data_IF_002474254876
#
_entry.id   IF_002474254876
#
_cell.length_a   1.000
_cell.length_b   1.000
_cell.length_c   1.000
_cell.angle_alpha   90.00
_cell.angle_beta   90.00
_cell.angle_gamma   90.00
#
_symmetry.space_group_name_H-M   'P 1'
#
loop_
_entity.id
_entity.type
_entity.pdbx_description
1 polymer ?
#
# COMPACT_ATOMS: atom_id res chain seq x y z
N UNK A 1 -27.93 14.19 -39.88
CA UNK A 1 -28.13 12.62 -39.35
C UNK A 1 -28.96 12.90 -37.86
N UNK A 2 -30.07 11.94 -37.67
CA UNK A 2 -30.63 11.50 -36.56
C UNK A 2 -30.01 9.58 -35.93
N UNK A 3 -29.74 9.58 -34.97
CA UNK A 3 -29.43 8.66 -33.89
C UNK A 3 -30.87 7.92 -33.61
N UNK A 4 -30.56 6.56 -33.30
CA UNK A 4 -31.92 5.84 -32.84
C UNK A 4 -31.92 5.93 -31.80
N UNK A 5 -32.91 6.30 -30.59
CA UNK A 5 -32.75 5.79 -29.23
C UNK A 5 -31.62 4.68 -28.78
N UNK A 6 -31.85 3.57 -29.30
CA UNK A 6 -30.86 2.74 -28.45
C UNK A 6 -29.44 2.93 -28.43
N UNK A 7 -29.09 3.48 -29.76
CA UNK A 7 -27.16 4.35 -29.98
C UNK A 7 -27.25 5.35 -28.97
N UNK A 8 -28.35 5.88 -28.74
CA UNK A 8 -28.05 7.37 -27.52
C UNK A 8 -28.00 6.79 -26.50
N UNK A 9 -28.88 5.76 -26.15
CA UNK A 9 -28.78 4.90 -24.87
C UNK A 9 -27.51 3.94 -23.99
N UNK A 10 -26.97 3.13 -25.38
CA UNK A 10 -25.77 2.98 -25.71
C UNK A 10 -24.69 4.08 -24.97
N UNK A 11 -24.75 4.97 -26.24
CA UNK A 11 -23.66 6.22 -25.86
C UNK A 11 -23.66 6.47 -24.62
N UNK A 12 -24.65 7.25 -23.78
CA UNK A 12 -24.75 7.70 -22.29
C UNK A 12 -24.39 6.45 -21.36
N UNK A 13 -24.88 5.35 -21.69
CA UNK A 13 -24.69 3.90 -20.93
C UNK A 13 -23.09 4.07 -20.66
N UNK A 14 -22.45 4.12 -22.00
CA UNK A 14 -20.64 3.94 -21.87
C UNK A 14 -20.22 5.29 -21.58
N UNK A 15 -21.03 6.74 -22.00
CA UNK A 15 -20.24 7.79 -20.79
C UNK A 15 -20.88 7.79 -19.02
N UNK A 16 -21.79 7.61 -18.93
CA UNK A 16 -22.19 7.24 -17.65
C UNK A 16 -21.41 6.15 -16.60
N UNK A 17 -20.73 5.22 -17.39
CA UNK A 17 -19.90 4.10 -16.87
C UNK A 17 -18.22 4.52 -16.93
N UNK A 18 -18.17 5.36 -18.04
CA UNK A 18 -16.72 6.01 -17.89
C UNK A 18 -16.93 7.28 -17.18
N UNK A 19 -17.73 7.82 -16.87
CA UNK A 19 -17.71 8.82 -15.64
C UNK A 19 -17.52 8.22 -14.05
N UNK A 20 -18.07 6.82 -13.94
CA UNK A 20 -18.22 6.49 -13.21
C UNK A 20 -16.41 6.03 -12.46
N UNK A 21 -16.01 5.29 -13.80
CA UNK A 21 -14.84 4.65 -13.51
C UNK A 21 -13.70 5.75 -13.28
N UNK A 22 -13.51 7.14 -14.06
CA UNK A 22 -13.05 8.24 -13.76
C UNK A 22 -12.96 8.68 -12.29
N UNK A 23 -14.37 8.93 -11.79
CA UNK A 23 -14.34 9.16 -10.53
C UNK A 23 -13.98 8.34 -9.25
N UNK A 24 -13.97 7.17 -9.57
CA UNK A 24 -13.52 6.58 -8.63
C UNK A 24 -11.93 5.88 -8.98
N UNK A 25 -11.55 6.03 -10.25
CA UNK A 25 -9.85 6.07 -10.29
C UNK A 25 -9.31 7.55 -9.62
N UNK A 26 -9.86 8.43 -9.89
CA UNK A 26 -9.19 9.95 -9.38
C UNK A 26 -8.97 9.73 -7.47
N UNK A 27 -10.70 9.47 -7.17
CA UNK A 27 -10.48 8.84 -5.62
C UNK A 27 -9.18 7.96 -5.37
N UNK A 28 -9.59 6.56 -6.14
CA UNK A 28 -8.15 5.69 -5.72
C UNK A 28 -6.58 6.65 -5.65
N UNK A 29 -6.71 7.63 -6.68
CA UNK A 29 -5.06 8.23 -6.71
C UNK A 29 -4.56 8.74 -5.76
N UNK A 30 -5.85 9.62 -5.22
CA UNK A 30 -5.75 10.50 -4.03
C UNK A 30 -5.70 9.63 -2.84
N UNK A 31 -6.29 8.62 -2.13
CA UNK A 31 -6.16 8.00 -1.55
C UNK A 31 -4.54 7.13 -1.36
N UNK A 32 -4.06 7.22 -2.88
CA UNK A 32 -3.37 5.87 -2.97
C UNK A 32 -2.06 6.87 -2.55
N UNK A 33 -1.93 8.43 -3.11
CA UNK A 33 -0.82 9.34 -2.76
C UNK A 33 -0.98 9.51 -1.06
N UNK A 34 -1.94 9.34 -0.31
CA UNK A 34 -1.52 9.85 1.14
C UNK A 34 -1.06 8.23 1.52
N UNK A 35 -1.83 7.44 0.89
CA UNK A 35 -1.44 5.80 1.66
C UNK A 35 0.59 5.82 1.17
N UNK A 36 0.66 6.11 0.28
CA UNK A 36 2.23 6.28 -0.31
C UNK A 36 2.87 7.27 0.53
N UNK A 37 2.79 8.30 0.91
CA UNK A 37 3.36 9.32 1.76
C UNK A 37 3.54 9.05 3.21
N UNK A 38 2.47 8.24 4.10
CA UNK A 38 2.70 7.19 5.24
C UNK A 38 4.10 6.84 5.07
N UNK A 39 4.79 5.83 3.92
CA UNK A 39 5.73 5.14 3.57
C UNK A 39 6.80 6.18 3.38
N UNK A 40 7.33 6.74 2.36
CA UNK A 40 7.78 7.36 2.02
C UNK A 40 8.38 8.95 3.07
N UNK A 41 9.23 8.56 4.19
CA UNK A 41 9.69 9.26 5.15
C UNK A 41 11.21 10.02 5.31
N UNK A 42 12.21 8.93 4.85
CA UNK A 42 13.50 9.19 4.73
C UNK A 42 14.28 9.36 3.69
N UNK A 43 13.07 9.39 2.20
CA UNK A 43 14.01 9.01 0.76
C UNK A 43 13.59 10.40 0.10
N UNK A 44 14.13 10.29 -0.95
CA UNK A 44 14.51 11.65 -1.68
C UNK A 44 12.87 12.23 -2.02
N UNK A 45 12.93 13.57 -2.11
CA UNK A 45 11.41 13.83 -2.66
C UNK A 45 11.25 14.55 -3.26
N UNK A 46 11.84 14.55 -4.67
CA UNK A 46 12.18 14.97 -5.88
C UNK A 46 11.54 12.83 -6.35
N UNK A 47 12.13 11.82 -5.93
CA UNK A 47 11.85 10.60 -6.39
C UNK A 47 11.52 9.58 -5.54
N UNK A 48 10.46 9.67 -4.53
CA UNK A 48 9.82 9.10 -3.37
C UNK A 48 9.75 7.74 -3.51
N UNK A 49 10.57 7.29 -3.23
CA UNK A 49 10.78 5.42 -3.30
C UNK A 49 10.48 4.52 -1.81
N UNK A 50 9.90 3.81 -1.43
CA UNK A 50 9.82 2.76 -0.15
C UNK A 50 10.77 2.12 -0.24
N UNK A 51 11.76 2.67 0.61
CA UNK A 51 12.87 2.01 0.89
C UNK A 51 13.12 1.19 2.39
N UNK A 52 14.09 -0.03 2.41
CA UNK A 52 14.29 -0.72 3.74
C UNK A 52 14.02 0.09 4.96
N UNK A 53 14.72 1.28 4.86
CA UNK A 53 14.66 1.83 5.91
C UNK A 53 12.80 2.54 6.47
N UNK A 54 11.97 2.95 5.25
CA UNK A 54 10.88 3.27 5.71
C UNK A 54 10.14 2.04 6.11
N UNK A 55 10.44 1.00 5.66
CA UNK A 55 9.77 -0.34 6.01
C UNK A 55 9.93 -0.92 7.75
N UNK A 56 11.25 -0.80 7.85
CA UNK A 56 11.89 -0.48 9.48
C UNK A 56 11.15 0.44 10.29
N UNK A 57 10.64 1.39 10.07
CA UNK A 57 10.43 2.35 10.79
C UNK A 57 8.85 2.14 10.64
N UNK A 58 8.12 1.65 10.00
CA UNK A 58 6.70 1.29 9.97
C UNK A 58 6.40 0.24 10.99
N UNK A 59 7.12 -0.62 10.75
CA UNK A 59 7.18 -2.13 11.30
C UNK A 59 7.66 -1.68 12.87
N UNK A 60 8.36 -0.79 13.00
CA UNK A 60 8.62 -0.36 14.42
C UNK A 60 7.53 0.25 15.05
N UNK A 61 7.05 1.40 13.84
CA UNK A 61 5.58 1.99 14.72
C UNK A 61 4.69 0.98 15.10
N UNK A 62 4.47 0.20 14.34
CA UNK A 62 3.06 -0.91 14.32
C UNK A 62 3.76 -1.88 15.88
N UNK A 63 4.37 -1.74 15.95
CA UNK A 63 4.69 -3.02 17.09
C UNK A 63 5.02 -1.91 18.75
N UNK A 64 5.32 -0.79 18.10
CA UNK A 64 5.33 0.17 19.24
C UNK A 64 3.33 0.49 19.81
N UNK A 65 2.69 0.40 18.76
CA UNK A 65 1.06 0.24 19.01
C UNK A 65 0.59 -0.88 19.87
N UNK A 66 0.98 -2.31 19.36
CA UNK A 66 0.31 -3.32 19.67
C UNK A 66 1.25 -3.29 21.62
N UNK A 67 2.35 -2.78 21.48
CA UNK A 67 3.49 -2.93 23.17
C UNK A 67 2.01 -1.61 24.27
N UNK A 68 1.31 -0.85 23.64
CA UNK A 68 0.82 -0.05 24.21
C UNK A 68 -0.85 -0.52 25.42
N UNK A 69 -1.01 -1.31 24.45
CA UNK A 69 -2.51 -2.47 24.95
C UNK A 69 -2.35 -3.40 26.11
N UNK A 70 -0.73 -3.80 26.33
CA UNK A 70 -0.71 -4.88 27.46
C UNK A 70 -0.19 -3.66 28.56
N UNK A 71 -0.92 -2.93 29.19
CA UNK A 71 -1.37 -2.25 30.50
C UNK A 71 -1.10 -3.10 31.54
N UNK A 72 -0.10 -4.17 31.94
CA UNK A 72 -0.03 -4.39 33.33
C UNK A 72 0.60 -6.23 33.43
N UNK A 73 1.45 -5.99 33.90
CA UNK A 73 2.00 -7.45 34.68
C UNK A 73 3.83 -7.38 34.62
N UNK A 74 4.54 -6.77 35.79
CA UNK A 74 5.97 -7.03 36.19
C UNK A 74 5.88 -8.81 36.06
N UNK A 75 6.61 -9.49 34.79
CA UNK A 75 6.82 -11.22 35.32
C UNK A 75 7.86 -11.48 34.43
N UNK A 76 9.19 -11.28 35.46
CA UNK A 76 10.37 -11.89 34.85
C UNK A 76 10.25 -13.52 34.14
N UNK A 77 9.79 -13.46 33.39
CA UNK A 77 8.86 -14.64 32.70
C UNK A 77 10.00 -15.00 31.38
N UNK A 78 10.95 -16.07 31.63
CA UNK A 78 11.95 -16.51 30.64
C UNK A 78 10.60 -17.34 29.35
N UNK A 79 10.12 -16.56 29.05
CA UNK A 79 8.79 -16.98 28.35
C UNK A 79 9.64 -16.86 27.28
N UNK A 80 9.39 -18.29 26.16
CA UNK A 80 10.02 -18.94 24.89
C UNK A 80 8.70 -17.76 24.06
N UNK A 81 9.29 -16.62 23.08
CA UNK A 81 8.17 -15.74 22.25
C UNK A 81 7.55 -16.65 21.31
N UNK A 82 6.31 -16.37 21.88
CA UNK A 82 5.22 -16.82 21.30
C UNK A 82 5.47 -16.52 19.62
N UNK A 83 5.00 -16.92 18.79
CA UNK A 83 4.60 -16.45 17.44
C UNK A 83 4.17 -15.84 16.82
N UNK A 84 4.62 -14.56 17.88
CA UNK A 84 4.09 -12.84 17.39
C UNK A 84 5.41 -12.95 15.88
N UNK A 85 4.31 -12.53 14.54
CA UNK A 85 5.58 -12.11 13.17
C UNK A 85 6.62 -11.48 13.78
N UNK A 86 8.14 -12.30 13.73
CA UNK A 86 8.93 -11.52 13.70
C UNK A 86 8.86 -10.59 12.60
N UNK A 87 8.64 -9.37 12.30
CA UNK A 87 9.23 -8.47 11.14
C UNK A 87 10.73 -8.68 10.80
N UNK A 88 11.31 -9.86 10.20
CA UNK A 88 12.90 -9.83 9.75
C UNK A 88 13.23 -8.82 8.98
N UNK A 89 14.99 -8.91 8.67
CA UNK A 89 15.35 -7.44 7.58
C UNK A 89 14.93 -8.31 6.72
N UNK A 90 15.26 -9.79 6.65
CA UNK A 90 15.29 -10.96 5.28
C UNK A 90 13.70 -10.18 4.91
N UNK A 91 12.45 -10.73 5.70
CA UNK A 91 11.49 -10.45 5.12
C UNK A 91 10.91 -8.98 4.63
N UNK A 92 11.74 -8.39 5.05
CA UNK A 92 11.61 -6.36 4.39
C UNK A 92 11.71 -6.38 3.09
N UNK A 93 13.33 -7.06 3.00
CA UNK A 93 13.78 -7.40 1.67
C UNK A 93 13.02 -8.20 0.69
N UNK A 94 12.54 -9.60 1.31
CA UNK A 94 11.69 -10.16 0.28
C UNK A 94 10.38 -9.17 -0.22
N UNK A 95 9.77 -8.51 0.72
CA UNK A 95 8.69 -7.59 0.53
C UNK A 95 8.95 -6.48 -0.56
N UNK A 96 10.18 -6.05 -0.88
CA UNK A 96 10.28 -4.69 -1.69
C UNK A 96 10.82 -5.40 -2.52
N UNK A 97 11.21 -7.02 -2.96
CA UNK A 97 11.62 -7.62 -4.30
C UNK A 97 10.23 -8.22 -5.15
N UNK A 98 9.83 -8.62 -4.16
CA UNK A 98 7.87 -9.20 -4.46
C UNK A 98 7.51 -7.79 -4.92
N UNK A 99 7.57 -6.46 -4.25
CA UNK A 99 6.85 -5.53 -4.96
C UNK A 99 7.11 -5.30 -6.37
N UNK A 100 8.44 -4.87 -6.84
CA UNK A 100 9.42 -4.44 -7.52
C UNK A 100 9.95 -5.21 -8.42
N UNK A 101 9.36 -6.57 -8.51
CA UNK A 101 8.97 -7.18 -9.66
C UNK A 101 10.43 -8.38 -9.53
N UNK A 102 11.85 -7.58 -8.13
CA UNK A 102 13.19 -8.30 -8.15
C UNK A 102 13.50 -7.44 -8.38
N UNK A 103 13.80 -6.20 -8.90
CA UNK A 103 14.63 -5.52 -9.25
C UNK A 103 15.84 -4.71 -8.57
N UNK A 104 15.73 -4.93 -6.99
CA UNK A 104 16.56 -4.83 -5.90
C UNK A 104 15.82 -4.16 -5.08
N UNK A 105 16.70 -4.64 -3.69
CA UNK A 105 16.18 -3.92 -2.80
C UNK A 105 16.83 -2.30 -2.56
N UNK A 106 17.59 -2.09 -3.19
CA UNK A 106 18.69 -0.63 -3.39
C UNK A 106 17.35 0.31 -4.11
N UNK A 107 16.78 -0.13 -5.10
CA UNK A 107 15.80 0.66 -5.74
C UNK A 107 14.59 0.83 -5.35
N UNK A 108 14.24 0.45 -4.05
CA UNK A 108 12.89 0.67 -3.29
C UNK A 108 11.74 0.23 -4.28
N UNK A 109 10.50 0.57 -3.77
CA UNK A 109 9.11 0.15 -4.25
C UNK A 109 8.94 1.68 -4.81
N UNK A 110 8.42 2.00 -6.17
CA UNK A 110 7.90 3.23 -6.71
C UNK A 110 6.26 3.17 -6.29
N UNK A 111 5.73 4.27 -6.34
CA UNK A 111 3.94 4.19 -6.38
C UNK A 111 3.08 3.46 -6.95
N UNK A 112 3.48 3.55 -8.59
CA UNK A 112 3.18 1.87 -9.35
C UNK A 112 3.15 0.83 -9.42
N UNK A 113 4.22 0.83 -8.30
CA UNK A 113 5.07 -0.86 -7.98
C UNK A 113 3.59 -1.01 -6.43
N UNK A 114 3.89 -0.05 -5.79
CA UNK A 114 2.73 -0.04 -3.93
C UNK A 114 1.05 0.00 -4.83
N UNK A 115 0.77 0.75 -5.72
CA UNK A 115 -0.13 1.09 -6.26
C UNK A 115 -0.88 -1.12 -7.08
N UNK A 116 0.14 -1.36 -7.62
CA UNK A 116 0.05 -2.95 -8.33
C UNK A 116 0.00 -4.39 -6.96
N UNK A 117 0.41 -3.64 -6.12
CA UNK A 117 0.49 -5.01 -5.02
C UNK A 117 -0.98 -4.26 -4.10
N UNK A 118 -1.23 -2.69 -3.84
CA UNK A 118 -2.36 -2.94 -3.15
C UNK A 118 -3.58 -3.50 -4.12
N UNK A 119 -3.98 -3.32 -5.11
CA UNK A 119 -4.80 -3.72 -5.77
C UNK A 119 -4.90 -5.53 -5.88
N UNK A 120 -3.65 -6.32 -6.01
CA UNK A 120 -3.62 -7.37 -6.32
C UNK A 120 -3.68 -8.35 -4.54
N UNK A 121 -3.87 -7.25 -3.34
CA UNK A 121 -4.45 -7.74 -1.99
C UNK A 121 -5.41 -7.58 -1.86
N UNK A 122 -6.22 -7.13 -3.04
CA UNK A 122 -8.02 -6.44 -2.77
C UNK A 122 -8.01 -5.76 -1.68
N UNK A 123 -7.32 -4.50 -1.50
CA UNK A 123 -7.56 -3.45 -0.81
C UNK A 123 -8.03 -2.15 -1.45
N UNK A 124 -8.09 -2.39 -2.92
CA UNK A 124 -8.86 -1.80 -4.07
C UNK A 124 -9.86 -2.58 -4.73
N UNK A 125 -11.09 -1.97 -5.65
CA UNK A 125 -11.55 -2.51 -6.03
C UNK A 125 -12.08 -1.49 -7.44
#
# INVERSE_FOLDING_TARGET
>A
GFTTYPAFVGICALQLHARRQDESEEAHQTELDEAYSLFVGNGDADAPVITLADLKRVAALLRLDQSMEEGGGGGKGKGKAGEGVVVTEELLRDMILEANGGAGVGRGVRKEEFDGVMRRAGVWR
#
